data_IF_602572232846
#
_entry.id   IF_602572232846
#
_cell.length_a   1.000
_cell.length_b   1.000
_cell.length_c   1.000
_cell.angle_alpha   90.00
_cell.angle_beta   90.00
_cell.angle_gamma   90.00
#
_symmetry.space_group_name_H-M   'P 1'
#
loop_
_entity.id
_entity.type
_entity.pdbx_description
1 polymer ?
#
# COMPACT_ATOMS: atom_id res chain seq x y z
N UNK A 1 4.32 9.60 -30.83
CA UNK A 1 4.20 9.52 -29.60
C UNK A 1 3.98 8.06 -28.72
N UNK A 2 4.73 7.83 -27.48
CA UNK A 2 4.08 6.51 -26.84
C UNK A 2 2.85 6.46 -26.33
N UNK A 3 2.07 6.59 -26.01
CA UNK A 3 0.73 6.74 -25.53
C UNK A 3 1.14 6.35 -24.20
N UNK A 4 0.98 7.37 -23.01
CA UNK A 4 0.87 7.04 -21.79
C UNK A 4 0.23 6.36 -21.18
N UNK A 5 0.46 4.69 -20.58
CA UNK A 5 -0.21 3.85 -20.33
C UNK A 5 -0.91 4.50 -18.77
N UNK A 6 -2.11 4.87 -18.51
CA UNK A 6 -2.87 5.08 -17.57
C UNK A 6 -3.29 4.23 -16.35
N UNK A 7 -2.89 3.57 -15.38
CA UNK A 7 -3.77 2.30 -14.94
C UNK A 7 -4.07 3.09 -13.47
N UNK A 8 -5.11 2.37 -12.63
CA UNK A 8 -5.02 2.21 -10.92
C UNK A 8 -4.43 1.69 -9.95
N UNK A 9 -3.30 1.95 -9.13
CA UNK A 9 -2.64 1.21 -8.39
C UNK A 9 -3.74 0.07 -7.87
N UNK A 10 -4.82 0.58 -7.70
CA UNK A 10 -5.18 -0.45 -6.71
C UNK A 10 -5.38 -1.81 -7.82
N UNK A 11 -6.42 -1.33 -8.82
CA UNK A 11 -6.82 -2.58 -10.32
C UNK A 11 -5.48 -3.27 -10.24
N UNK A 12 -4.22 -2.91 -10.86
CA UNK A 12 -3.31 -3.97 -10.60
C UNK A 12 -3.18 -4.01 -9.34
N UNK A 13 -2.94 -3.98 -8.23
CA UNK A 13 -2.25 -4.55 -7.19
C UNK A 13 -3.47 -5.71 -7.15
N UNK A 14 -4.97 -6.13 -7.64
CA UNK A 14 -5.83 -6.73 -6.92
C UNK A 14 -5.85 -8.23 -8.16
N UNK A 15 -5.79 -7.19 -9.17
CA UNK A 15 -5.44 -8.20 -10.16
C UNK A 15 -3.64 -9.22 -10.20
N UNK A 16 -3.05 -8.36 -9.87
CA UNK A 16 -1.65 -9.43 -9.72
C UNK A 16 -2.22 -10.15 -8.20
N UNK A 17 -2.66 -9.81 -7.15
CA UNK A 17 -3.10 -10.84 -6.35
C UNK A 17 -3.98 -12.02 -7.15
N UNK A 18 -5.26 -11.50 -7.38
CA UNK A 18 -5.76 -13.00 -8.10
C UNK A 18 -4.93 -13.99 -8.84
N UNK A 19 -4.10 -13.38 -9.92
CA UNK A 19 -3.39 -14.15 -10.40
C UNK A 19 -2.34 -14.91 -9.50
N UNK A 20 -1.77 -14.87 -8.26
CA UNK A 20 -0.94 -15.22 -7.35
C UNK A 20 -2.00 -16.38 -6.47
N UNK A 21 -3.00 -16.20 -6.26
CA UNK A 21 -4.46 -16.86 -5.88
C UNK A 21 -4.28 -18.08 -6.85
N UNK A 22 -3.84 -18.02 -7.98
CA UNK A 22 -3.71 -19.29 -8.78
C UNK A 22 -2.86 -20.50 -8.17
N UNK A 23 -1.72 -19.82 -8.05
CA UNK A 23 -0.28 -20.40 -7.83
C UNK A 23 -0.10 -21.05 -6.12
N UNK A 24 -0.81 -19.87 -5.33
CA UNK A 24 -0.96 -19.94 -3.92
C UNK A 24 -1.83 -20.22 -3.46
N UNK A 25 -2.51 -21.82 -2.64
CA UNK A 25 -3.58 -22.11 -2.11
C UNK A 25 -3.64 -21.29 -0.75
N UNK A 26 -2.42 -20.99 -0.23
CA UNK A 26 -2.72 -20.27 1.10
C UNK A 26 -3.01 -18.88 1.05
N UNK A 27 -3.04 -17.96 -0.05
CA UNK A 27 -3.71 -16.82 -0.14
C UNK A 27 -5.15 -16.48 0.27
N UNK A 28 -5.45 -16.04 0.91
CA UNK A 28 -6.91 -15.52 0.77
C UNK A 28 -7.54 -13.94 1.37
N UNK A 29 -8.51 -13.69 0.04
CA UNK A 29 -8.74 -12.26 0.16
C UNK A 29 -9.94 -11.64 0.83
N UNK A 30 -10.23 -11.02 1.60
CA UNK A 30 -11.05 -10.42 2.66
C UNK A 30 -11.35 -8.93 2.49
N UNK A 31 -13.30 -8.70 2.21
CA UNK A 31 -13.37 -7.17 2.03
C UNK A 31 -14.70 -7.02 3.03
N UNK A 32 -14.81 -5.52 3.38
CA UNK A 32 -15.96 -5.17 4.24
C UNK A 32 -17.11 -4.70 3.23
N UNK A 33 -17.64 -5.06 2.45
CA UNK A 33 -18.26 -5.18 1.24
C UNK A 33 -18.71 -3.67 0.51
N UNK A 34 -17.25 -4.01 0.49
CA UNK A 34 -16.52 -2.60 -0.62
C UNK A 34 -16.00 -3.16 -2.17
N UNK A 35 -16.46 -3.29 -3.30
CA UNK A 35 -16.54 -3.87 -4.44
C UNK A 35 -14.78 -3.21 -5.16
N UNK A 36 -14.97 -3.90 -6.24
CA UNK A 36 -13.79 -3.98 -6.95
C UNK A 36 -14.36 -4.50 -8.37
N UNK A 37 -13.48 -4.39 -10.18
CA UNK A 37 -13.97 -5.65 -10.83
C UNK A 37 -13.39 -6.57 -10.87
N UNK A 38 -11.98 -6.41 -10.10
CA UNK A 38 -10.99 -7.78 -9.99
C UNK A 38 -11.32 -8.78 -8.90
N UNK A 39 -12.32 -8.32 -8.19
CA UNK A 39 -13.06 -8.60 -6.73
C UNK A 39 -13.80 -9.96 -6.87
N UNK A 40 -14.61 -9.51 -8.22
CA UNK A 40 -15.86 -10.62 -9.04
C UNK A 40 -15.22 -11.88 -9.58
N UNK A 41 -13.88 -11.71 -10.16
CA UNK A 41 -13.44 -12.59 -10.33
C UNK A 41 -12.67 -13.56 -9.31
N UNK A 42 -12.34 -13.03 -8.40
CA UNK A 42 -11.74 -13.94 -6.82
C UNK A 42 -12.87 -14.37 -6.62
N UNK A 43 -13.93 -14.15 -6.28
CA UNK A 43 -15.17 -14.14 -5.66
C UNK A 43 -15.65 -15.63 -6.45
N UNK A 44 -15.95 -15.66 -7.82
CA UNK A 44 -16.26 -16.50 -8.62
C UNK A 44 -15.48 -17.53 -8.90
N UNK A 45 -13.97 -17.48 -9.16
CA UNK A 45 -13.04 -18.64 -9.14
C UNK A 45 -12.71 -18.97 -7.45
N UNK A 46 -12.44 -18.44 -6.53
CA UNK A 46 -11.78 -18.46 -5.39
C UNK A 46 -12.32 -18.38 -4.31
N UNK A 47 -13.93 -19.10 -4.29
CA UNK A 47 -14.98 -18.54 -3.23
C UNK A 47 -14.58 -18.79 -2.15
N UNK A 48 -14.15 -20.09 -1.94
CA UNK A 48 -13.46 -20.81 -0.43
C UNK A 48 -12.58 -19.76 0.14
N UNK A 49 -12.18 -19.10 -0.55
CA UNK A 49 -10.50 -18.11 -0.50
C UNK A 49 -11.14 -16.97 -0.33
N UNK A 50 -12.31 -16.68 -0.74
CA UNK A 50 -12.76 -15.38 -0.16
C UNK A 50 -13.73 -15.05 0.68
N UNK A 51 -13.42 -13.79 1.51
CA UNK A 51 -15.00 -13.75 2.18
C UNK A 51 -15.13 -12.09 2.42
N UNK A 52 -16.47 -11.62 1.95
CA UNK A 52 -17.24 -10.83 2.34
C UNK A 52 -17.63 -10.56 3.57
N UNK A 53 -17.37 -9.81 4.77
CA UNK A 53 -17.63 -9.69 6.05
C UNK A 53 -18.74 -8.75 6.22
N UNK A 54 -19.17 -8.42 5.36
CA UNK A 54 -20.29 -6.54 5.31
C UNK A 54 -19.59 -5.56 5.50
N UNK A 55 -19.93 -4.48 6.06
CA UNK A 55 -19.61 -3.22 6.55
C UNK A 55 -19.07 -3.76 8.21
N UNK A 56 -17.89 -4.50 8.51
CA UNK A 56 -17.72 -4.80 9.41
C UNK A 56 -16.31 -4.68 9.57
N UNK A 57 -15.51 -3.36 9.35
CA UNK A 57 -14.11 -3.68 9.55
C UNK A 57 -13.09 -4.11 10.65
N UNK A 58 -13.73 -3.88 11.60
CA UNK A 58 -13.31 -4.36 12.94
C UNK A 58 -13.06 -6.22 13.04
N UNK A 59 -14.62 -6.66 12.31
CA UNK A 59 -14.36 -8.15 12.53
C UNK A 59 -13.53 -8.59 10.85
N UNK A 60 -13.33 -7.89 10.48
CA UNK A 60 -12.46 -7.94 8.98
C UNK A 60 -11.05 -8.18 9.39
N UNK A 61 -10.60 -7.36 10.55
CA UNK A 61 -9.15 -7.73 11.22
C UNK A 61 -9.41 -8.96 11.96
N UNK A 62 -10.36 -8.79 12.93
CA UNK A 62 -10.35 -10.45 13.38
C UNK A 62 -10.37 -11.62 12.85
N UNK A 63 -11.11 -11.74 11.52
CA UNK A 63 -10.94 -12.90 10.75
C UNK A 63 -9.77 -12.75 10.07
N UNK A 64 -9.48 -12.12 9.75
CA UNK A 64 -7.98 -12.17 8.71
C UNK A 64 -6.92 -12.34 9.79
N UNK A 65 -6.92 -11.80 11.01
CA UNK A 65 -5.60 -12.24 12.04
C UNK A 65 -5.94 -13.79 12.37
N UNK A 66 -7.24 -14.51 12.58
CA UNK A 66 -7.33 -15.75 13.06
C UNK A 66 -6.62 -16.58 11.74
N UNK A 67 -7.49 -16.70 10.31
CA UNK A 67 -6.68 -17.24 9.10
C UNK A 67 -4.77 -16.72 9.00
N UNK A 68 -4.65 -15.57 9.82
CA UNK A 68 -2.76 -15.54 9.00
C UNK A 68 -2.57 -15.96 10.66
N UNK A 69 -2.94 -16.23 11.76
CA UNK A 69 -2.14 -17.04 12.55
C UNK A 69 -2.23 -18.87 12.25
N UNK A 70 -2.84 -19.21 12.10
CA UNK A 70 -3.05 -20.40 10.95
C UNK A 70 -1.88 -20.81 9.99
N UNK A 71 -1.43 -19.62 9.49
CA UNK A 71 -0.05 -19.61 8.21
C UNK A 71 -1.05 -19.17 7.18
N UNK A 72 -2.01 -18.82 6.72
CA UNK A 72 -2.65 -17.60 5.82
C UNK A 72 -1.81 -16.54 5.35
N UNK A 73 -1.83 -16.21 4.23
CA UNK A 73 -1.43 -14.59 3.46
C UNK A 73 -2.79 -14.36 3.17
N UNK A 74 -3.33 -12.77 4.09
CA UNK A 74 -4.40 -12.51 4.00
C UNK A 74 -4.67 -11.12 3.74
N UNK A 75 -5.44 -10.90 2.21
CA UNK A 75 -5.20 -9.26 2.33
C UNK A 75 -6.95 -8.93 2.49
N UNK A 76 -6.75 -8.03 3.08
CA UNK A 76 -8.25 -7.29 3.74
C UNK A 76 -8.49 -6.03 2.92
N UNK A 77 -9.41 -5.99 2.37
CA UNK A 77 -9.95 -4.39 1.47
C UNK A 77 -10.60 -3.42 1.85
N UNK A 78 -10.94 -2.40 2.44
CA UNK A 78 -11.78 -1.66 2.55
C UNK A 78 -11.00 -0.17 2.20
N UNK A 79 -12.15 0.72 2.53
CA UNK A 79 -11.98 2.12 2.35
C UNK A 79 -11.08 2.49 3.90
N UNK A 80 -9.53 3.65 3.11
CA UNK A 80 -8.73 3.31 3.75
C UNK A 80 -9.23 4.38 5.43
N UNK A 81 -10.09 5.55 5.46
CA UNK A 81 -10.49 5.93 6.51
C UNK A 81 -11.15 4.94 7.66
N UNK A 82 -11.87 3.76 7.22
CA UNK A 82 -12.98 3.17 7.76
C UNK A 82 -12.05 1.56 8.55
N UNK A 83 -10.92 1.30 7.71
CA UNK A 83 -9.93 0.29 7.99
C UNK A 83 -9.19 0.60 9.22
N UNK A 84 -8.48 1.90 8.95
CA UNK A 84 -7.33 2.32 9.93
C UNK A 84 -8.05 2.96 10.66
N UNK A 85 -9.54 3.56 10.86
CA UNK A 85 -9.66 4.49 11.92
C UNK A 85 -10.96 3.83 12.82
N UNK A 86 -11.54 2.62 12.01
CA UNK A 86 -12.86 2.27 12.96
C UNK A 86 -12.27 1.21 13.28
N UNK A 87 -10.92 0.23 12.50
CA UNK A 87 -11.00 -0.95 13.35
C UNK A 87 -9.19 -1.05 13.97
N UNK A 88 -8.58 0.56 14.33
CA UNK A 88 -7.41 0.82 14.80
C UNK A 88 -7.21 -0.24 16.03
N UNK A 89 -8.10 -0.21 16.90
CA UNK A 89 -7.82 -0.86 18.02
C UNK A 89 -7.68 -1.98 17.58
N UNK A 90 -8.33 -2.83 16.88
CA UNK A 90 -7.99 -3.99 16.33
C UNK A 90 -6.73 -4.55 15.59
N UNK A 91 -6.25 -3.66 14.62
CA UNK A 91 -5.02 -3.89 14.27
C UNK A 91 -4.05 -3.68 14.81
N UNK A 92 -4.18 -2.91 15.82
CA UNK A 92 -3.41 -2.33 17.48
C UNK A 92 -2.54 -3.76 17.97
N UNK A 93 -4.17 -4.31 18.26
CA UNK A 93 -4.14 -5.51 19.77
C UNK A 93 -3.90 -7.00 18.67
N UNK A 94 -4.45 -7.10 17.45
CA UNK A 94 -4.60 -8.38 17.23
C UNK A 94 -3.63 -8.42 16.00
N UNK A 95 -3.17 -7.32 15.44
CA UNK A 95 -2.20 -7.50 14.33
C UNK A 95 -0.80 -7.12 14.73
N UNK A 96 -0.19 -6.06 15.22
CA UNK A 96 0.83 -5.54 15.60
C UNK A 96 1.39 -6.00 17.06
N UNK A 97 0.58 -5.98 17.96
CA UNK A 97 1.26 -6.66 19.43
C UNK A 97 1.36 -8.13 19.11
N UNK A 98 0.66 -8.73 18.50
CA UNK A 98 0.38 -10.50 18.30
C UNK A 98 1.80 -10.93 17.43
N UNK A 99 1.88 -9.67 16.29
CA UNK A 99 2.89 -10.26 15.49
C UNK A 99 4.18 -10.28 16.09
N UNK A 100 4.35 -9.26 17.34
CA UNK A 100 5.66 -9.63 18.01
C UNK A 100 6.31 -10.81 18.35
N UNK A 101 5.05 -11.67 18.77
CA UNK A 101 5.27 -13.20 19.04
C UNK A 101 5.15 -14.18 18.24
N UNK A 102 4.15 -13.84 17.18
CA UNK A 102 4.21 -15.24 16.14
C UNK A 102 4.23 -14.27 14.71
N UNK A 103 5.02 -14.48 14.31
CA UNK A 103 4.69 -13.89 12.23
C UNK A 103 2.92 -14.24 11.84
N UNK A 104 2.54 -13.08 11.38
CA UNK A 104 1.59 -12.99 10.76
C UNK A 104 1.44 -12.16 10.07
N UNK A 105 1.07 -12.81 8.18
CA UNK A 105 0.81 -11.94 7.18
C UNK A 105 -0.51 -11.66 6.68
N UNK A 106 -0.58 -10.73 7.36
CA UNK A 106 -1.98 -9.55 7.09
C UNK A 106 -1.56 -8.39 6.01
N UNK A 107 -2.29 -8.23 4.99
CA UNK A 107 -2.29 -6.93 3.85
C UNK A 107 -3.23 -6.45 4.24
N UNK A 108 -3.11 -5.19 5.11
CA UNK A 108 -4.80 -4.61 4.87
C UNK A 108 -4.42 -3.43 3.39
N UNK A 109 -5.41 -3.08 3.34
CA UNK A 109 -5.83 -2.47 1.69
C UNK A 109 -6.54 -1.44 1.71
N UNK A 110 -5.98 -0.42 1.92
CA UNK A 110 -6.76 0.93 1.98
C UNK A 110 -7.06 1.67 1.24
N UNK A 111 -8.36 1.59 0.48
CA UNK A 111 -8.52 2.48 -0.77
C UNK A 111 -8.70 3.91 -0.74
N UNK A 112 -8.70 5.39 -1.09
CA UNK A 112 -8.93 6.38 -1.22
C UNK A 112 -7.73 6.86 0.05
N UNK A 113 -6.56 7.23 0.05
CA UNK A 113 -6.02 7.36 1.11
C UNK A 113 -5.78 9.03 0.36
N UNK A 114 -5.82 9.80 1.72
CA UNK A 114 -5.91 11.27 1.66
C UNK A 114 -7.17 12.09 1.20
N UNK A 115 -7.02 13.04 -0.11
CA UNK A 115 -8.43 13.53 0.12
C UNK A 115 -8.93 13.02 -1.74
N UNK A 116 -8.31 11.14 -2.13
CA UNK A 116 -9.10 11.14 -3.26
C UNK A 116 -10.79 10.97 -3.56
N UNK A 117 -11.14 10.85 -2.02
CA UNK A 117 -13.07 10.92 -2.49
C UNK A 117 -13.29 12.15 -1.80
N UNK A 118 -13.04 13.06 -2.73
CA UNK A 118 -13.31 14.87 -2.02
C UNK A 118 -14.69 14.78 -2.08
N UNK A 119 -15.42 14.28 -3.34
CA UNK A 119 -16.82 14.45 -3.25
C UNK A 119 -18.04 13.78 -3.00
N UNK A 120 -17.26 12.80 -1.82
CA UNK A 120 -17.56 11.85 -0.51
C UNK A 120 -18.07 12.49 0.83
N UNK A 121 -16.88 13.64 0.61
CA UNK A 121 -17.02 14.39 2.16
C UNK A 121 -16.30 13.45 3.15
N UNK A 122 -16.03 14.57 4.27
CA UNK A 122 -15.07 14.62 5.19
C UNK A 122 -15.44 13.36 5.85
N UNK A 123 -16.04 12.28 5.88
CA UNK A 123 -15.85 11.28 6.47
C UNK A 123 -15.38 9.93 5.41
N UNK A 124 -15.01 10.60 4.41
CA UNK A 124 -14.63 10.11 2.98
C UNK A 124 -12.38 10.10 2.95
N UNK A 125 -12.52 11.31 3.98
CA UNK A 125 -10.91 11.82 3.68
C UNK A 125 -10.61 10.94 4.68
N UNK A 126 -9.51 10.82 4.47
CA UNK A 126 -7.88 9.73 4.79
C UNK A 126 -6.90 10.44 5.37
N UNK A 127 -6.37 11.55 6.33
CA UNK A 127 -5.28 12.55 6.49
C UNK A 127 -4.64 11.65 7.45
N UNK A 128 -5.35 10.70 8.21
CA UNK A 128 -4.46 10.45 9.48
C UNK A 128 -3.48 9.03 9.38
N UNK A 129 -4.26 8.20 8.38
CA UNK A 129 -3.44 6.85 8.08
C UNK A 129 -2.28 6.76 8.34
N UNK A 130 -1.71 7.45 8.11
CA UNK A 130 -0.14 7.32 7.73
C UNK A 130 0.59 7.59 9.48
N UNK A 131 -0.13 8.70 9.77
CA UNK A 131 0.48 8.77 11.26
C UNK A 131 0.18 8.09 12.52
N UNK A 132 -1.65 6.90 12.45
CA UNK A 132 -2.14 6.11 12.93
C UNK A 132 -1.18 5.00 13.05
N UNK A 133 -0.87 4.17 11.69
CA UNK A 133 -0.68 3.31 11.03
C UNK A 133 0.89 3.11 11.20
N UNK A 134 2.00 4.52 11.41
CA UNK A 134 3.75 4.45 11.53
C UNK A 134 3.75 4.00 13.50
N UNK A 135 2.44 4.65 14.05
CA UNK A 135 2.77 4.53 15.35
C UNK A 135 3.14 2.94 16.13
N UNK A 136 2.10 2.01 15.13
CA UNK A 136 2.27 0.35 15.49
C UNK A 136 3.47 -0.12 15.17
N UNK A 137 4.25 -0.80 16.57
CA UNK A 137 4.98 -1.38 16.42
C UNK A 137 4.90 -2.82 15.77
N UNK A 138 6.06 -3.33 14.86
CA UNK A 138 6.29 -4.41 13.70
C UNK A 138 5.09 -4.04 12.93
N UNK A 139 5.23 -3.08 12.61
CA UNK A 139 3.76 -2.94 11.14
C UNK A 139 4.57 -2.35 9.87
N UNK A 140 4.60 -2.45 8.34
CA UNK A 140 4.76 -2.17 7.48
C UNK A 140 3.84 -1.40 7.15
N UNK A 141 4.42 0.23 6.20
CA UNK A 141 3.49 1.52 5.78
C UNK A 141 3.89 1.32 4.49
N UNK A 142 3.07 0.75 3.50
CA UNK A 142 3.48 0.94 2.16
C UNK A 142 2.49 1.95 1.07
N UNK A 143 3.51 3.18 0.73
CA UNK A 143 2.25 3.60 -0.14
C UNK A 143 2.84 4.33 -1.66
N UNK A 144 3.13 3.59 -2.62
CA UNK A 144 3.58 3.22 -3.50
C UNK A 144 3.02 4.48 -4.73
N UNK A 145 3.81 5.26 -5.36
CA UNK A 145 3.52 6.02 -6.03
C UNK A 145 2.91 5.78 -7.75
N UNK A 146 3.32 4.62 -7.71
CA UNK A 146 2.70 4.49 -9.33
C UNK A 146 2.37 2.94 -9.18
N UNK A 147 1.47 2.40 -10.89
CA UNK A 147 0.92 1.10 -10.47
C UNK A 147 2.37 -0.13 -10.59
N UNK A 148 3.04 0.36 -11.53
CA UNK A 148 4.47 -0.70 -11.65
C UNK A 148 4.97 -1.07 -10.28
N UNK A 149 4.98 0.07 -9.17
CA UNK A 149 5.45 -0.30 -7.64
C UNK A 149 4.29 -1.00 -6.81
N UNK A 150 3.69 -0.95 -7.55
CA UNK A 150 2.55 -1.19 -6.49
C UNK A 150 2.28 -3.16 -7.27
N UNK A 151 2.59 -3.83 -8.60
CA UNK A 151 2.68 -4.90 -9.01
C UNK A 151 3.56 -5.80 -8.38
N UNK A 152 5.11 -5.06 -8.33
CA UNK A 152 6.10 -5.72 -7.87
C UNK A 152 6.29 -5.99 -6.23
N UNK A 153 5.31 -5.02 -5.40
CA UNK A 153 5.27 -4.91 -3.83
C UNK A 153 4.32 -6.56 -3.87
N UNK A 154 3.71 -6.91 -5.03
CA UNK A 154 2.72 -8.06 -4.49
C UNK A 154 4.01 -9.12 -3.91
N UNK A 155 4.72 -9.81 -4.56
CA UNK A 155 5.44 -10.95 -4.43
C UNK A 155 6.47 -10.52 -2.63
N UNK A 156 7.09 -9.64 -2.78
CA UNK A 156 7.16 -8.73 -1.69
C UNK A 156 6.09 -9.53 -0.11
N UNK A 157 5.18 -8.67 -0.40
CA UNK A 157 4.10 -8.60 0.18
C UNK A 157 4.14 -10.23 0.86
N UNK A 158 3.92 -11.55 0.04
CA UNK A 158 3.39 -12.66 0.37
C UNK A 158 4.73 -13.18 1.14
N UNK A 159 5.53 -12.45 0.87
CA UNK A 159 7.10 -13.17 1.48
C UNK A 159 7.55 -12.74 3.17
N UNK A 160 7.43 -11.59 2.82
CA UNK A 160 7.66 -10.84 4.25
C UNK A 160 6.21 -11.13 5.29
N UNK A 161 6.36 -11.85 6.37
CA UNK A 161 5.78 -12.49 6.91
C UNK A 161 5.41 -11.55 8.61
N UNK A 162 4.99 -10.32 8.09
CA UNK A 162 4.22 -8.78 8.83
C UNK A 162 3.18 -8.53 8.69
N UNK A 163 2.24 -8.33 9.53
CA UNK A 163 1.30 -6.65 9.51
C UNK A 163 1.62 -5.49 8.19
N UNK A 164 1.11 -5.38 7.16
CA UNK A 164 1.40 -4.27 5.97
C UNK A 164 -0.30 -3.68 6.10
N UNK A 165 0.15 -2.50 6.06
CA UNK A 165 -0.85 -1.49 5.31
C UNK A 165 -0.54 -0.63 3.99
N UNK A 166 -1.23 -0.89 3.06
CA UNK A 166 -1.12 -0.41 1.63
C UNK A 166 -1.68 0.20 1.51
N UNK A 167 -1.82 1.76 1.45
CA UNK A 167 -2.55 2.87 0.54
C UNK A 167 -2.34 3.13 -0.44
N UNK A 168 -3.89 3.40 -1.08
CA UNK A 168 -3.66 4.41 -2.24
C UNK A 168 -4.52 5.49 -2.63
N UNK A 169 -4.00 6.08 -3.55
CA UNK A 169 -5.12 7.37 -4.17
C UNK A 169 -5.89 6.11 -5.09
N UNK A 170 -7.28 6.96 -5.24
CA UNK A 170 -8.18 6.57 -5.69
C UNK A 170 -7.93 6.61 -7.78
N UNK A 171 -6.78 7.65 -7.77
CA UNK A 171 -6.82 8.07 -9.10
C UNK A 171 -5.85 7.54 -10.25
N UNK A 172 -6.27 7.45 -11.47
CA UNK A 172 -5.59 6.74 -12.55
C UNK A 172 -3.47 7.88 -12.34
N UNK A 173 -2.44 6.95 -12.59
CA UNK A 173 -1.48 7.79 -12.66
C UNK A 173 -0.72 6.73 -14.34
N UNK A 174 0.25 7.83 -14.26
CA UNK A 174 1.24 7.46 -14.98
C UNK A 174 2.41 6.31 -14.40
N UNK A 175 3.15 5.67 -15.36
CA UNK A 175 4.28 4.86 -15.14
C UNK A 175 5.34 5.71 -14.41
N UNK A 176 6.02 5.63 -13.30
CA UNK A 176 7.35 6.49 -13.04
C UNK A 176 8.33 5.10 -13.21
N UNK A 177 7.89 4.41 -12.34
CA UNK A 177 9.41 3.24 -12.48
C UNK A 177 9.16 2.61 -13.80
N UNK A 178 10.36 2.07 -14.12
CA UNK A 178 10.88 1.27 -15.39
C UNK A 178 11.24 -0.21 -15.31
N UNK A 179 11.20 -0.91 -15.84
CA UNK A 179 11.76 -2.18 -15.95
C UNK A 179 13.43 -1.88 -15.47
N UNK A 180 13.81 -1.05 -15.17
CA UNK A 180 14.94 -1.28 -15.39
C UNK A 180 15.84 0.21 -14.28
N UNK A 181 14.75 -0.05 -13.62
CA UNK A 181 14.89 0.76 -12.14
C UNK A 181 14.99 -0.32 -10.96
N UNK A 182 16.01 -0.82 -10.88
CA UNK A 182 15.91 -1.67 -9.44
C UNK A 182 15.62 -0.98 -7.94
N UNK A 183 14.34 -0.90 -7.82
CA UNK A 183 13.93 -1.23 -6.17
C UNK A 183 14.41 -2.07 -5.26
N UNK A 184 14.45 -1.48 -4.10
CA UNK A 184 14.67 -2.19 -3.12
C UNK A 184 13.48 -1.57 -2.30
N UNK A 185 13.36 -2.73 -1.45
CA UNK A 185 11.96 -2.62 -0.88
C UNK A 185 12.32 -2.21 0.72
N UNK A 186 13.26 -2.67 1.04
CA UNK A 186 13.98 -2.54 2.26
C UNK A 186 14.84 -1.08 2.35
N UNK A 187 15.09 -0.42 1.72
CA UNK A 187 15.59 1.02 1.64
C UNK A 187 14.71 1.35 1.90
N UNK A 188 12.95 1.68 1.31
CA UNK A 188 12.30 2.33 1.26
C UNK A 188 11.73 3.67 0.52
N UNK A 189 12.65 4.21 -0.09
CA UNK A 189 13.09 4.91 -0.89
C UNK A 189 13.55 4.85 -2.23
N UNK A 190 13.21 6.00 -3.22
CA UNK A 190 14.00 5.88 -4.63
C UNK A 190 14.82 7.13 -4.71
N UNK A 191 15.75 7.64 -5.15
CA UNK A 191 16.38 9.17 -5.63
C UNK A 191 15.55 9.15 -7.44
N UNK A 192 14.07 9.19 -7.51
CA UNK A 192 14.02 9.66 -8.59
C UNK A 192 14.91 10.55 -10.16
N UNK A 193 15.21 11.69 -9.46
CA UNK A 193 16.50 12.55 -9.76
C UNK A 193 17.03 13.39 -8.86
N UNK A 194 18.15 13.15 -9.38
CA UNK A 194 19.13 13.80 -8.73
C UNK A 194 19.26 15.49 -8.95
N UNK A 195 19.08 16.29 -7.71
CA UNK A 195 19.37 17.83 -8.00
C UNK A 195 20.74 18.64 -7.10
N UNK A 196 21.02 19.80 -7.60
CA UNK A 196 21.72 19.90 -6.62
C UNK A 196 22.07 20.64 -5.22
N UNK A 197 20.88 21.59 -5.03
CA UNK A 197 20.57 22.51 -3.94
C UNK A 197 19.46 21.92 -3.11
N UNK A 198 18.49 21.67 -3.71
CA UNK A 198 17.02 20.81 -2.69
C UNK A 198 15.99 19.94 -3.89
N UNK A 199 16.21 19.43 -2.01
CA UNK A 199 15.00 17.79 -2.75
C UNK A 199 13.52 17.90 -2.02
N UNK A 200 13.18 17.30 -2.88
CA UNK A 200 11.47 17.30 -2.88
C UNK A 200 11.19 15.74 -2.35
N UNK A 201 11.10 15.34 -0.91
CA UNK A 201 10.84 14.23 -0.42
C UNK A 201 9.22 14.30 -0.27
N UNK A 202 8.79 12.88 -1.56
CA UNK A 202 7.15 12.70 -1.65
C UNK A 202 7.03 11.34 -1.68
N UNK A 203 5.35 11.12 -1.44
CA UNK A 203 5.06 9.59 -1.17
C UNK A 203 3.63 9.56 -1.76
N UNK A 204 3.54 8.43 -2.93
CA UNK A 204 2.36 8.13 -3.44
C UNK A 204 1.96 9.17 -4.75
N UNK A 205 0.75 9.37 -4.65
CA UNK A 205 0.17 10.48 -5.75
C UNK A 205 1.81 11.83 -5.49
N UNK A 206 1.30 12.08 -4.60
CA UNK A 206 1.98 13.70 -4.45
C UNK A 206 3.92 13.40 -5.33
N UNK A 207 4.36 12.67 -5.49
CA UNK A 207 5.75 11.89 -6.81
C UNK A 207 5.33 12.34 -7.56
N UNK A 208 4.13 12.55 -8.23
CA UNK A 208 3.92 12.68 -9.84
C UNK A 208 3.70 14.66 -9.49
N UNK A 209 3.43 15.03 -8.17
CA UNK A 209 3.27 16.76 -8.36
C UNK A 209 5.04 17.03 -8.29
N UNK A 210 5.82 16.17 -7.34
CA UNK A 210 6.97 16.21 -7.06
C UNK A 210 7.62 16.75 -8.38
N UNK A 211 7.66 15.53 -9.31
CA UNK A 211 8.09 15.58 -10.60
C UNK A 211 7.66 16.66 -11.82
N UNK A 212 6.39 17.06 -11.41
CA UNK A 212 5.95 18.43 -12.28
C UNK A 212 6.40 19.32 -12.03
N UNK A 213 6.58 19.62 -10.87
CA UNK A 213 7.50 20.98 -10.04
C UNK A 213 8.63 20.78 -10.45
N UNK A 214 9.61 19.90 -10.06
CA UNK A 214 11.29 20.09 -10.67
C UNK A 214 10.79 19.94 -12.41
N UNK A 215 10.21 19.47 -13.00
CA UNK A 215 10.54 20.10 -14.35
C UNK A 215 10.36 21.26 -14.68
N UNK A 216 9.41 22.39 -13.79
CA UNK A 216 9.14 23.23 -13.73
C UNK A 216 10.42 24.62 -13.20
N UNK A 217 11.04 23.79 -12.47
CA UNK A 217 11.67 24.80 -11.31
C UNK A 217 13.87 24.56 -11.83
N UNK A 218 13.89 23.60 -12.65
CA UNK A 218 15.11 23.11 -12.81
C UNK A 218 16.13 21.73 -12.27
N UNK A 219 16.51 22.54 -11.19
CA UNK A 219 17.20 21.69 -10.34
C UNK A 219 17.44 21.37 -9.66
N UNK A 220 16.40 20.65 -9.26
CA UNK A 220 15.18 20.05 -7.92
C UNK A 220 15.07 18.35 -7.72
N UNK A 221 15.75 17.96 -6.56
CA UNK A 221 15.87 16.80 -6.96
C UNK A 221 14.70 16.17 -6.39
N UNK A 222 14.65 14.66 -6.40
CA UNK A 222 12.88 13.88 -6.11
C UNK A 222 13.34 13.20 -5.47
N UNK A 223 13.31 12.45 -4.41
CA UNK A 223 12.97 11.16 -3.54
C UNK A 223 11.63 11.09 -3.45
N UNK A 224 10.93 9.81 -3.89
CA UNK A 224 9.96 8.76 -3.66
C UNK A 224 10.20 8.16 -2.39
N UNK A 225 9.04 8.33 -1.22
CA UNK A 225 9.28 7.36 0.05
C UNK A 225 8.36 6.62 -0.43
N UNK A 226 8.19 5.32 -0.70
CA UNK A 226 7.44 5.01 -0.68
C UNK A 226 6.89 3.67 0.15
N UNK A 227 8.40 3.11 1.07
CA UNK A 227 8.15 2.85 2.15
C UNK A 227 8.04 4.00 3.70
N UNK A 228 7.09 4.28 4.26
CA UNK A 228 6.87 5.17 5.29
C UNK A 228 7.34 4.38 6.85
N UNK A 229 6.78 3.27 6.90
CA UNK A 229 7.53 2.29 7.86
C UNK A 229 7.79 0.84 7.38
N UNK A 230 9.05 0.19 8.06
CA UNK A 230 10.22 0.64 8.24
C UNK A 230 10.76 1.29 6.72
N UNK A 231 12.32 2.31 6.89
CA UNK A 231 12.64 2.32 5.83
C UNK A 231 14.08 2.45 6.35
N UNK A 232 15.39 2.30 5.43
CA UNK A 232 16.99 2.41 6.06
C UNK A 232 17.24 4.53 5.95
N UNK A 233 16.91 4.66 7.61
CA UNK A 233 17.03 5.85 7.74
C UNK A 233 18.39 6.30 7.62
N UNK A 234 19.47 5.60 7.93
CA UNK A 234 20.93 5.97 7.32
C UNK A 234 21.06 6.44 5.86
N UNK A 235 20.64 5.29 5.00
CA UNK A 235 20.57 5.69 3.62
C UNK A 235 20.02 6.67 3.21
N UNK A 236 19.08 6.94 3.84
CA UNK A 236 18.18 8.18 3.56
C UNK A 236 18.84 9.45 4.14
N UNK A 237 19.41 9.24 5.31
CA UNK A 237 20.06 10.51 5.73
C UNK A 237 21.29 10.71 4.82
N UNK A 238 22.44 9.82 4.71
CA UNK A 238 22.98 10.34 3.36
C UNK A 238 23.26 10.83 2.29
N UNK A 239 21.86 9.99 1.72
CA UNK A 239 21.24 10.80 0.25
C UNK A 239 20.93 11.77 0.71
N UNK A 240 20.17 12.42 1.73
CA UNK A 240 20.31 13.99 1.88
C UNK A 240 20.76 15.10 2.22
N UNK A 241 21.96 14.21 2.69
CA UNK A 241 23.19 15.33 2.90
C UNK A 241 23.85 15.74 1.99
N UNK A 242 23.79 15.64 0.53
CA UNK A 242 24.03 15.92 -0.78
C UNK A 242 23.00 17.23 -1.28
N UNK A 243 22.12 17.42 -0.36
CA UNK A 243 21.42 18.54 -1.12
C UNK A 243 21.68 19.92 0.29
#
# INVERSE_FOLDING_TARGET
>A
MSTVLLKTMRDVLLEGIYERMAENENIFFLCADFGAPSLDKIREEYGNRFLNVGIAEQNLINVSTGIAMEGGVVYAYALAPFITMRAYEQIRTNLSISSQIKPINVNLIGVGAGLSYNMSGPTHHCLEDISLMRLLPNFMVFSPSDWRLAEEFIDYSIDVKMPKYIRFDAKTVSQIYSDKMDVNFEDGFFEIKRGEKVCLVSTGFMTHRAINVSKMVGDVGIIDMFMLNPFNEKLLFETLKRY
#
